data_IF_204420138500
#
_entry.id   IF_204420138500
#
_cell.length_a   1.000
_cell.length_b   1.000
_cell.length_c   1.000
_cell.angle_alpha   90.00
_cell.angle_beta   90.00
_cell.angle_gamma   90.00
#
_symmetry.space_group_name_H-M   'P 1'
#
loop_
_entity.id
_entity.type
_entity.pdbx_description
1 polymer ?
#
# COMPACT_ATOMS: atom_id res chain seq x y z
N UNK A 1 -34.79 50.83 -28.05
CA UNK A 1 -33.10 51.38 -27.76
C UNK A 1 -32.45 51.47 -29.18
N UNK A 2 -31.83 52.64 -29.56
CA UNK A 2 -31.04 52.51 -30.72
C UNK A 2 -30.01 51.31 -30.64
N UNK A 3 -30.29 50.68 -31.99
CA UNK A 3 -29.43 49.48 -32.50
C UNK A 3 -28.00 49.51 -32.00
N UNK A 4 -26.97 51.09 -32.22
CA UNK A 4 -26.04 51.18 -31.94
C UNK A 4 -25.46 51.02 -30.33
N UNK A 5 -26.12 51.40 -29.67
CA UNK A 5 -26.16 51.50 -28.10
C UNK A 5 -25.80 49.66 -27.66
N UNK A 6 -27.07 49.00 -28.31
CA UNK A 6 -26.67 47.94 -27.98
C UNK A 6 -25.43 46.88 -28.92
N UNK A 7 -24.88 47.57 -29.70
CA UNK A 7 -24.13 46.39 -30.13
C UNK A 7 -22.48 47.12 -29.49
N UNK A 8 -22.46 48.43 -29.00
CA UNK A 8 -21.52 48.82 -28.19
C UNK A 8 -21.55 47.63 -26.52
N UNK A 9 -22.40 47.63 -26.04
CA UNK A 9 -23.13 47.14 -24.84
C UNK A 9 -22.46 45.76 -25.04
N UNK A 10 -23.15 45.14 -26.55
CA UNK A 10 -22.84 43.62 -26.07
C UNK A 10 -20.81 43.52 -26.61
N UNK A 11 -19.86 44.22 -27.59
CA UNK A 11 -18.53 44.17 -27.33
C UNK A 11 -18.56 44.33 -26.25
N UNK A 12 -18.60 45.15 -24.73
CA UNK A 12 -18.08 45.81 -23.92
C UNK A 12 -18.24 44.19 -23.24
N UNK A 13 -19.57 43.50 -22.94
CA UNK A 13 -19.68 42.43 -22.44
C UNK A 13 -18.84 41.06 -22.97
N UNK A 14 -19.19 41.33 -24.15
CA UNK A 14 -17.68 40.08 -24.72
C UNK A 14 -15.97 40.39 -24.08
N UNK A 15 -15.82 41.97 -24.15
CA UNK A 15 -14.50 42.25 -23.57
C UNK A 15 -14.28 41.89 -22.31
N UNK A 16 -15.21 42.09 -20.94
CA UNK A 16 -15.63 42.09 -20.00
C UNK A 16 -15.13 40.19 -19.58
N UNK A 17 -16.07 39.35 -20.05
CA UNK A 17 -15.68 37.86 -20.52
C UNK A 17 -14.76 37.62 -20.38
N UNK A 18 -13.86 37.98 -21.73
CA UNK A 18 -12.63 37.52 -22.43
C UNK A 18 -11.69 38.32 -21.11
N UNK A 19 -11.65 39.05 -20.35
CA UNK A 19 -10.47 39.56 -19.80
C UNK A 19 -10.70 38.62 -18.36
N UNK A 20 -12.09 38.16 -18.08
CA UNK A 20 -12.23 37.25 -17.03
C UNK A 20 -11.68 35.72 -17.15
N UNK A 21 -11.81 35.45 -17.96
CA UNK A 21 -11.50 33.88 -19.03
C UNK A 21 -10.05 33.69 -18.78
N UNK A 22 -9.52 34.81 -19.30
CA UNK A 22 -7.73 35.29 -19.39
C UNK A 22 -7.43 35.26 -18.21
N UNK A 23 -7.78 35.91 -17.26
CA UNK A 23 -7.30 35.59 -15.74
C UNK A 23 -7.66 34.45 -15.74
N UNK A 24 -8.51 33.54 -15.37
CA UNK A 24 -8.63 32.54 -14.39
C UNK A 24 -7.97 31.08 -15.31
N UNK A 25 -7.55 31.31 -16.84
CA UNK A 25 -6.54 31.13 -17.70
C UNK A 25 -5.27 30.89 -17.08
N UNK A 26 -4.72 32.40 -16.71
CA UNK A 26 -3.64 32.19 -16.24
C UNK A 26 -3.22 31.95 -14.51
N UNK A 27 -4.00 31.58 -14.15
CA UNK A 27 -4.24 31.21 -12.78
C UNK A 27 -4.32 29.30 -12.69
N UNK A 28 -4.71 28.84 -13.54
CA UNK A 28 -4.78 27.75 -13.73
C UNK A 28 -3.21 27.18 -14.24
N UNK A 29 -2.90 27.83 -15.01
CA UNK A 29 -1.20 27.51 -15.47
C UNK A 29 -0.28 27.75 -14.61
N UNK A 30 -0.61 28.41 -13.54
CA UNK A 30 0.51 28.65 -12.53
C UNK A 30 0.45 27.62 -11.31
N UNK A 31 -0.49 26.77 -11.35
CA UNK A 31 -1.19 26.12 -9.69
C UNK A 31 -0.30 24.96 -10.72
N UNK A 32 -0.83 24.71 -12.20
CA UNK A 32 -0.28 22.83 -12.64
C UNK A 32 1.25 23.36 -12.81
N UNK A 33 1.94 24.47 -13.19
CA UNK A 33 3.62 24.24 -13.03
C UNK A 33 3.90 24.34 -11.51
N UNK A 34 3.30 24.74 -10.53
CA UNK A 34 3.81 24.54 -9.20
C UNK A 34 3.31 23.14 -8.83
N UNK A 35 2.00 22.46 -9.13
CA UNK A 35 2.43 20.97 -9.06
C UNK A 35 3.11 20.33 -9.67
N UNK A 36 3.58 20.36 -10.72
CA UNK A 36 4.75 19.33 -11.25
C UNK A 36 5.92 19.59 -11.12
N UNK A 37 6.21 21.33 -10.50
CA UNK A 37 7.23 21.37 -9.52
C UNK A 37 7.89 20.59 -8.07
N UNK A 38 6.25 20.47 -7.51
CA UNK A 38 6.56 19.73 -6.44
C UNK A 38 6.49 18.44 -6.60
N UNK A 39 5.62 17.45 -7.53
CA UNK A 39 5.77 16.52 -7.98
C UNK A 39 7.33 16.00 -8.72
N UNK A 40 8.12 17.21 -8.91
CA UNK A 40 9.36 16.61 -9.42
C UNK A 40 10.32 16.56 -8.05
N UNK A 41 10.18 17.10 -7.16
CA UNK A 41 10.68 17.10 -6.07
C UNK A 41 10.74 16.18 -4.89
N UNK A 42 8.94 15.38 -5.09
CA UNK A 42 8.79 14.61 -4.19
C UNK A 42 9.78 12.77 -4.59
N UNK A 43 10.53 12.34 -3.75
CA UNK A 43 10.83 11.32 -4.08
C UNK A 43 9.78 10.22 -4.17
N UNK A 44 9.49 9.48 -4.91
CA UNK A 44 8.77 8.09 -5.25
C UNK A 44 9.42 7.39 -4.39
N UNK A 45 8.03 7.00 -3.46
CA UNK A 45 8.68 5.74 -2.17
C UNK A 45 8.91 4.43 -3.05
N UNK A 46 10.31 3.96 -2.67
CA UNK A 46 10.51 2.98 -3.17
C UNK A 46 9.92 1.82 -2.65
N UNK A 47 9.39 0.79 -3.25
CA UNK A 47 9.09 -0.14 -3.45
C UNK A 47 9.50 -1.36 -1.86
N UNK A 48 9.01 -1.02 -0.83
CA UNK A 48 9.57 -1.76 0.03
C UNK A 48 9.57 -2.95 -0.28
N UNK A 49 9.96 -3.95 -0.09
CA UNK A 49 10.23 -4.73 -0.29
C UNK A 49 9.67 -5.70 0.80
N UNK A 50 8.23 -6.34 0.93
CA UNK A 50 7.74 -7.23 1.02
C UNK A 50 8.77 -8.37 1.84
N UNK A 51 8.75 -8.53 3.13
CA UNK A 51 9.07 -9.73 3.43
C UNK A 51 8.89 -11.39 2.93
N UNK A 52 9.73 -11.87 2.79
CA UNK A 52 9.73 -13.17 1.78
C UNK A 52 9.04 -14.59 3.25
N UNK A 53 7.97 -14.72 2.96
CA UNK A 53 7.79 -15.84 4.15
C UNK A 53 8.81 -16.51 4.42
N UNK A 54 8.89 -16.23 5.73
CA UNK A 54 9.94 -17.79 6.36
C UNK A 54 9.76 -19.01 5.89
N UNK A 55 10.04 -20.03 4.50
CA UNK A 55 9.61 -21.24 4.80
C UNK A 55 8.60 -22.11 6.09
N UNK A 56 8.27 -22.80 5.94
CA UNK A 56 7.19 -23.54 6.96
C UNK A 56 8.21 -24.85 6.64
N UNK A 57 9.17 -25.74 7.55
CA UNK A 57 9.65 -26.53 7.47
C UNK A 57 9.19 -27.63 8.38
N UNK A 58 8.81 -28.70 7.94
CA UNK A 58 8.49 -30.15 8.79
C UNK A 58 9.02 -31.18 8.36
N UNK A 59 9.20 -31.64 9.83
CA UNK A 59 9.91 -32.73 10.31
C UNK A 59 9.16 -33.69 10.00
N UNK A 60 9.49 -35.26 9.98
CA UNK A 60 8.51 -36.65 10.06
C UNK A 60 8.88 -37.07 11.63
N UNK A 61 7.98 -37.20 12.22
CA UNK A 61 8.27 -37.78 13.81
C UNK A 61 7.87 -39.52 13.43
N UNK A 62 8.73 -40.35 14.70
CA UNK A 62 8.31 -41.28 14.11
C UNK A 62 8.24 -42.38 15.82
N UNK A 63 7.02 -41.97 17.03
CA UNK A 63 7.54 -42.60 17.92
C UNK A 63 7.51 -44.19 18.10
N UNK A 64 8.69 -44.60 18.77
CA UNK A 64 9.17 -45.61 18.67
C UNK A 64 8.25 -46.82 19.55
N UNK A 65 7.87 -45.99 20.93
CA UNK A 65 6.98 -46.70 21.59
C UNK A 65 4.92 -46.84 21.01
N UNK A 66 4.94 -45.79 20.29
CA UNK A 66 3.43 -45.53 20.33
C UNK A 66 3.25 -46.34 19.00
N UNK A 67 3.69 -46.59 17.95
CA UNK A 67 3.94 -46.95 16.62
C UNK A 67 3.86 -45.76 15.52
N UNK A 68 3.27 -44.50 16.31
CA UNK A 68 2.53 -43.16 15.86
C UNK A 68 3.52 -42.81 14.74
N UNK A 69 3.07 -42.26 13.66
CA UNK A 69 3.70 -41.56 12.65
C UNK A 69 3.06 -40.36 12.03
N UNK A 70 3.67 -39.06 12.34
CA UNK A 70 3.12 -37.72 11.64
C UNK A 70 3.91 -36.74 11.30
N UNK A 71 3.80 -35.73 10.66
CA UNK A 71 4.45 -34.78 10.24
C UNK A 71 3.98 -33.74 10.57
N UNK A 72 5.32 -32.86 12.01
CA UNK A 72 5.23 -31.99 12.53
C UNK A 72 5.98 -30.12 12.32
N UNK A 73 5.86 -29.19 12.57
CA UNK A 73 6.59 -28.44 12.33
C UNK A 73 7.83 -28.21 13.23
N UNK A 74 9.25 -27.85 12.47
CA UNK A 74 10.13 -27.66 12.96
C UNK A 74 10.63 -27.09 14.33
N UNK A 75 9.96 -25.95 14.47
CA UNK A 75 10.13 -25.28 15.50
C UNK A 75 9.28 -25.68 16.76
N UNK A 76 8.57 -26.69 16.56
CA UNK A 76 8.39 -27.46 18.09
C UNK A 76 9.40 -28.54 18.38
N UNK A 77 9.55 -28.69 19.65
CA UNK A 77 9.80 -29.74 20.87
C UNK A 77 8.37 -30.80 21.20
N UNK A 78 9.23 -32.05 20.56
CA UNK A 78 8.05 -33.59 20.98
C UNK A 78 8.70 -33.98 22.59
N UNK A 79 7.76 -33.79 23.37
CA UNK A 79 7.89 -35.02 24.26
C UNK A 79 7.35 -35.86 24.51
N UNK A 80 7.70 -37.51 24.80
CA UNK A 80 7.21 -38.22 25.03
C UNK A 80 6.36 -38.78 26.54
N UNK A 81 5.47 -38.83 27.01
CA UNK A 81 4.76 -39.45 28.32
C UNK A 81 5.60 -40.73 28.21
N UNK A 82 5.80 -41.20 29.23
CA UNK A 82 6.49 -42.89 29.67
C UNK A 82 5.38 -43.23 30.22
N UNK A 83 4.16 -43.19 31.08
CA UNK A 83 3.06 -43.33 31.76
C UNK A 83 2.02 -43.19 31.23
N UNK A 84 1.91 -42.36 29.95
CA UNK A 84 0.64 -42.06 29.33
C UNK A 84 0.61 -42.02 28.02
N UNK A 85 -0.67 -42.60 26.81
CA UNK A 85 -0.28 -41.84 25.48
C UNK A 85 -0.39 -41.04 25.48
N UNK A 86 0.29 -40.31 25.17
CA UNK A 86 0.40 -38.63 25.24
C UNK A 86 1.66 -38.17 24.46
N UNK A 87 1.86 -37.19 23.48
CA UNK A 87 2.29 -36.61 22.90
C UNK A 87 2.10 -35.34 23.34
N UNK A 88 3.69 -34.17 24.09
CA UNK A 88 3.26 -32.87 24.20
C UNK A 88 4.56 -32.13 23.35
N UNK A 89 3.48 -30.79 22.50
CA UNK A 89 4.31 -30.39 21.58
C UNK A 89 4.54 -29.06 22.57
N UNK A 90 5.77 -28.50 22.45
CA UNK A 90 6.30 -27.49 23.13
C UNK A 90 7.15 -26.06 21.97
N UNK A 91 6.77 -25.11 21.77
CA UNK A 91 7.28 -24.21 20.92
C UNK A 91 8.72 -24.50 21.33
N UNK A 92 10.20 -24.37 20.53
CA UNK A 92 11.09 -24.99 21.13
C UNK A 92 11.87 -23.33 21.40
N UNK A 93 11.82 -23.56 22.96
CA UNK A 93 12.38 -22.06 23.00
C UNK A 93 14.07 -21.97 22.87
N UNK A 94 14.35 -21.06 21.65
CA UNK A 94 14.65 -20.26 21.42
C UNK A 94 15.52 -18.95 21.97
N UNK A 95 16.28 -20.00 23.34
CA UNK A 95 17.25 -19.00 24.09
C UNK A 95 18.62 -18.66 23.10
N UNK A 96 18.40 -17.61 22.60
CA UNK A 96 19.73 -16.90 22.72
C UNK A 96 20.16 -16.52 24.11
#
# INVERSE_FOLDING_TARGET
MKPQSLILITILLLILFFILGFRAGQKVEKTNKTIDYILSLTPTPKPTKTPTPTPLIFEEYKSRRWGLKFKYPVNFEIQESTNTAEIIFQPKNNKN
#
